data_IF_139509316021
#
_entry.id   IF_139509316021
#
_cell.length_a   1.000
_cell.length_b   1.000
_cell.length_c   1.000
_cell.angle_alpha   90.00
_cell.angle_beta   90.00
_cell.angle_gamma   90.00
#
_symmetry.space_group_name_H-M   'P 1'
#
loop_
_entity.id
_entity.type
_entity.pdbx_description
1 polymer ?
#
# COMPACT_ATOMS: atom_id res chain seq x y z
N UNK A 1 28.64 12.44 -15.84
CA UNK A 1 29.84 11.68 -16.78
C UNK A 1 28.94 11.30 -18.00
N UNK A 2 29.47 10.78 -19.16
CA UNK A 2 28.92 10.55 -20.47
C UNK A 2 29.43 9.29 -21.13
N UNK A 3 28.27 8.21 -20.85
CA UNK A 3 28.89 7.10 -21.53
C UNK A 3 28.10 6.79 -23.20
N UNK A 4 29.62 6.17 -22.95
CA UNK A 4 29.61 6.19 -24.89
C UNK A 4 29.12 4.83 -25.31
N UNK A 5 29.09 3.81 -24.79
CA UNK A 5 28.11 2.75 -25.38
C UNK A 5 26.94 1.87 -24.11
N UNK A 6 26.05 1.16 -24.85
CA UNK A 6 24.68 0.33 -24.25
C UNK A 6 25.74 -0.61 -23.49
N UNK A 7 26.46 -1.19 -23.68
CA UNK A 7 26.72 -1.97 -22.79
C UNK A 7 27.68 -1.75 -21.39
N UNK A 8 28.45 -0.25 -21.99
CA UNK A 8 28.65 0.38 -20.36
C UNK A 8 27.81 1.17 -19.22
N UNK A 9 26.06 1.24 -20.07
CA UNK A 9 25.71 1.65 -19.17
C UNK A 9 24.95 0.58 -18.27
N UNK A 10 24.31 -0.51 -19.06
CA UNK A 10 24.14 -1.96 -18.16
C UNK A 10 25.41 -2.27 -17.03
N UNK A 11 26.30 -2.14 -17.26
CA UNK A 11 27.34 -2.05 -16.12
C UNK A 11 27.51 -1.46 -15.16
N UNK A 12 27.10 -0.20 -15.44
CA UNK A 12 27.02 0.67 -14.48
C UNK A 12 25.95 1.04 -13.43
N UNK A 13 24.92 0.42 -14.13
CA UNK A 13 23.80 0.23 -13.32
C UNK A 13 23.52 -1.04 -12.59
N UNK A 14 24.18 -2.11 -13.11
CA UNK A 14 24.84 -3.34 -12.50
C UNK A 14 25.45 -3.40 -11.38
N UNK A 15 26.74 -2.55 -10.94
CA UNK A 15 27.58 -2.26 -10.81
C UNK A 15 26.98 -1.11 -9.55
N UNK A 16 26.09 -0.02 -9.78
CA UNK A 16 25.03 0.87 -8.62
C UNK A 16 24.20 0.13 -8.50
N UNK A 17 23.12 -1.33 -8.67
CA UNK A 17 22.76 -1.64 -7.75
C UNK A 17 23.34 -2.53 -6.95
N UNK A 18 24.38 -3.46 -7.39
CA UNK A 18 25.27 -3.87 -6.45
C UNK A 18 25.73 -2.89 -4.90
N UNK A 19 25.86 -1.70 -5.53
CA UNK A 19 26.55 -1.19 -4.78
C UNK A 19 25.09 -0.27 -3.80
N UNK A 20 24.17 -0.18 -4.12
CA UNK A 20 22.96 0.06 -3.44
C UNK A 20 22.27 -1.56 -2.53
N UNK A 21 22.93 -2.43 -2.78
CA UNK A 21 22.90 -3.55 -2.44
C UNK A 21 21.48 -3.95 -1.82
N UNK A 22 21.13 -4.97 -0.93
CA UNK A 22 19.64 -5.44 -0.31
C UNK A 22 19.31 -4.59 0.51
N UNK A 23 18.36 -4.60 0.52
CA UNK A 23 17.23 -4.03 1.51
C UNK A 23 16.70 -4.56 2.43
N UNK A 24 16.81 -4.60 3.98
CA UNK A 24 16.59 -4.72 4.98
C UNK A 24 14.75 -5.44 4.60
N UNK A 25 13.68 -6.60 5.08
CA UNK A 25 12.82 -6.31 5.32
C UNK A 25 12.08 -6.56 6.88
N UNK A 26 11.27 -5.39 6.98
CA UNK A 26 10.80 -6.00 8.55
C UNK A 26 9.67 -5.56 8.88
N UNK A 27 8.76 -6.46 9.30
CA UNK A 27 7.34 -6.90 9.79
C UNK A 27 6.87 -6.35 10.77
N UNK A 28 6.15 -5.67 11.35
CA UNK A 28 5.35 -5.36 12.73
C UNK A 28 3.84 -5.90 12.73
N UNK A 29 3.58 -6.07 13.97
CA UNK A 29 1.92 -6.27 13.87
C UNK A 29 1.60 -7.34 13.45
N UNK A 30 2.20 -8.47 12.90
CA UNK A 30 2.13 -9.50 12.13
C UNK A 30 3.37 -10.60 12.36
N UNK A 31 3.10 -11.98 11.70
CA UNK A 31 3.92 -13.03 11.96
C UNK A 31 4.83 -12.90 10.12
N UNK A 32 5.73 -12.58 9.96
CA UNK A 32 6.25 -12.52 9.09
C UNK A 32 6.11 -13.89 8.05
N UNK A 33 5.87 -14.49 8.86
CA UNK A 33 6.21 -16.38 7.99
C UNK A 33 4.42 -15.99 7.10
N UNK A 34 3.46 -15.40 7.29
CA UNK A 34 1.79 -15.14 6.93
C UNK A 34 1.72 -14.68 5.47
N UNK A 35 0.79 -15.58 4.90
CA UNK A 35 -0.07 -14.67 3.79
C UNK A 35 -0.26 -13.55 3.89
N UNK A 36 -1.27 -12.88 4.59
CA UNK A 36 -0.81 -11.38 4.84
C UNK A 36 0.40 -10.31 4.78
N UNK A 37 1.57 -11.31 5.97
CA UNK A 37 2.47 -10.30 5.70
C UNK A 37 3.43 -9.99 4.54
N UNK A 38 3.47 -11.26 3.43
CA UNK A 38 3.66 -11.45 2.14
C UNK A 38 3.10 -10.76 1.13
N UNK A 39 1.90 -10.65 1.55
CA UNK A 39 1.09 -9.55 0.42
C UNK A 39 1.66 -8.16 0.59
N UNK A 40 1.37 -7.83 2.10
CA UNK A 40 1.91 -6.10 2.13
C UNK A 40 3.19 -6.44 1.64
N UNK A 41 4.54 -7.00 1.74
CA UNK A 41 5.45 -6.92 1.40
C UNK A 41 5.66 -7.18 -0.20
N UNK A 42 4.61 -7.41 -0.65
CA UNK A 42 4.60 -7.75 -2.43
C UNK A 42 4.32 -6.47 -2.97
N UNK A 43 3.21 -6.05 -2.41
CA UNK A 43 2.55 -4.89 -2.51
C UNK A 43 3.30 -3.65 -3.09
N UNK A 44 3.59 -3.01 -1.65
CA UNK A 44 4.84 -2.19 -2.01
C UNK A 44 6.14 -2.75 -2.55
N UNK A 45 6.25 -3.79 -2.58
CA UNK A 45 7.52 -3.92 -3.73
C UNK A 45 7.10 -3.72 -5.06
N UNK A 46 6.02 -4.01 -5.68
CA UNK A 46 5.26 -4.16 -7.24
C UNK A 46 4.83 -2.74 -7.30
N UNK A 47 4.66 -2.00 -6.24
CA UNK A 47 5.14 -0.21 -6.46
C UNK A 47 5.25 0.21 -6.85
N UNK A 48 6.69 -0.06 -6.14
CA UNK A 48 7.97 1.23 -6.37
C UNK A 48 8.37 0.09 -7.79
N UNK A 49 9.03 -1.32 -8.22
CA UNK A 49 8.75 -1.14 -9.68
C UNK A 49 8.06 -0.64 -10.69
N UNK A 50 6.85 -0.13 -10.24
CA UNK A 50 5.78 0.17 -11.48
C UNK A 50 6.37 1.66 -11.46
N UNK A 51 6.51 2.29 -9.91
CA UNK A 51 6.73 3.82 -10.23
C UNK A 51 8.12 4.01 -10.78
N UNK A 52 9.10 3.00 -10.46
CA UNK A 52 10.45 2.71 -11.34
C UNK A 52 10.59 2.82 -13.15
N UNK A 53 9.34 2.09 -12.81
CA UNK A 53 9.03 2.13 -14.83
C UNK A 53 9.68 0.43 -14.80
N UNK A 54 9.94 -0.40 -14.22
CA UNK A 54 10.65 -1.27 -14.61
C UNK A 54 9.42 -2.61 -14.64
N UNK A 55 8.34 -2.11 -14.06
CA UNK A 55 7.01 -2.74 -14.28
C UNK A 55 6.04 -1.90 -14.90
N UNK A 56 4.98 -2.03 -15.81
CA UNK A 56 3.88 -0.86 -16.72
C UNK A 56 2.75 -0.79 -15.39
N UNK A 57 2.56 0.36 -15.42
CA UNK A 57 1.24 1.01 -15.01
C UNK A 57 0.04 0.65 -15.18
N UNK A 58 -1.39 1.60 -15.47
CA UNK A 58 -2.17 1.24 -16.14
C UNK A 58 -2.65 2.90 -16.51
N UNK A 59 -3.45 3.26 -17.66
CA UNK A 59 -3.69 4.22 -18.18
C UNK A 59 -3.78 5.29 -17.01
N UNK A 60 -3.34 6.55 -17.31
CA UNK A 60 -2.71 7.71 -15.89
C UNK A 60 -2.18 7.09 -14.62
N UNK A 61 -1.13 6.13 -14.40
CA UNK A 61 -0.04 5.79 -14.08
C UNK A 61 0.77 6.32 -14.78
N UNK A 62 1.98 6.90 -14.85
CA UNK A 62 3.04 6.96 -15.69
C UNK A 62 4.20 6.66 -14.51
N UNK A 63 5.36 5.95 -14.58
CA UNK A 63 6.38 5.72 -13.98
C UNK A 63 7.08 7.35 -13.38
N UNK A 64 7.67 7.50 -12.27
CA UNK A 64 8.68 8.33 -11.63
C UNK A 64 9.27 9.50 -12.71
N UNK A 65 10.05 7.95 -13.72
CA UNK A 65 11.19 8.84 -14.47
C UNK A 65 10.14 9.20 -15.60
N UNK A 66 8.97 8.97 -16.33
CA UNK A 66 8.37 9.19 -17.07
C UNK A 66 7.65 10.71 -17.07
N UNK A 67 7.37 11.10 -15.37
CA UNK A 67 6.73 12.13 -15.33
C UNK A 67 7.88 13.22 -15.14
N UNK A 68 9.13 13.16 -15.15
CA UNK A 68 10.30 13.88 -15.44
C UNK A 68 10.49 14.79 -16.87
N UNK A 69 10.71 15.92 -16.89
CA UNK A 69 10.10 16.88 -18.17
C UNK A 69 11.26 17.82 -17.70
N UNK A 70 12.17 17.90 -18.75
CA UNK A 70 13.66 18.99 -18.67
C UNK A 70 13.40 19.68 -20.41
N UNK A 71 12.94 20.91 -19.47
CA UNK A 71 12.60 22.21 -20.82
C UNK A 71 14.30 22.70 -21.36
N UNK A 72 14.17 23.07 -22.67
CA UNK A 72 15.92 23.21 -22.65
C UNK A 72 16.65 24.16 -22.17
N UNK A 73 17.69 23.86 -21.57
CA UNK A 73 18.68 24.43 -20.51
C UNK A 73 18.36 24.35 -19.14
N UNK A 74 17.19 23.34 -18.73
CA UNK A 74 17.28 23.57 -17.64
C UNK A 74 17.74 21.75 -16.74
N UNK A 75 18.46 22.10 -15.77
CA UNK A 75 19.24 20.98 -14.94
C UNK A 75 17.99 19.94 -14.62
N UNK A 76 18.46 18.84 -14.79
CA UNK A 76 17.77 17.51 -14.31
C UNK A 76 17.36 17.69 -12.90
N UNK A 77 16.32 17.51 -12.12
CA UNK A 77 16.26 17.42 -10.89
C UNK A 77 17.03 16.47 -9.92
N UNK A 78 18.03 16.84 -9.04
CA UNK A 78 19.36 16.21 -8.57
C UNK A 78 18.64 14.99 -7.90
N UNK A 79 19.83 14.06 -8.06
CA UNK A 79 19.65 12.75 -7.78
C UNK A 79 18.99 12.67 -6.60
N UNK A 80 17.52 11.55 -6.39
CA UNK A 80 17.20 11.42 -4.75
C UNK A 80 16.55 10.50 -4.48
N UNK A 81 16.76 9.70 -3.31
CA UNK A 81 15.87 8.78 -2.52
C UNK A 81 14.64 9.12 -2.44
N UNK A 82 13.71 8.20 -2.97
CA UNK A 82 12.04 8.79 -2.98
C UNK A 82 11.96 7.39 -2.27
N UNK A 83 10.72 8.10 -1.12
CA UNK A 83 10.29 7.18 -0.36
C UNK A 83 8.41 7.46 -0.93
N UNK A 84 8.40 5.25 -0.79
CA UNK A 84 6.67 5.05 -1.27
C UNK A 84 6.08 4.56 -0.27
N UNK A 85 4.65 4.73 0.26
CA UNK A 85 4.27 3.73 1.01
C UNK A 85 2.76 3.39 1.07
N UNK A 86 2.28 2.57 1.12
CA UNK A 86 0.64 2.45 1.40
C UNK A 86 0.33 2.34 2.96
N UNK A 87 -0.63 3.09 2.95
CA UNK A 87 -1.61 3.06 4.05
C UNK A 87 -2.81 3.57 3.69
N UNK A 88 -3.82 2.95 4.86
CA UNK A 88 -5.03 3.02 4.66
C UNK A 88 -5.83 4.73 3.64
N UNK A 89 -6.98 4.27 3.39
CA UNK A 89 -7.56 5.02 2.61
C UNK A 89 -9.04 5.51 3.07
N UNK A 90 -9.87 4.93 3.95
CA UNK A 90 -11.43 5.12 4.31
C UNK A 90 -12.02 6.54 4.24
N UNK A 91 -12.67 7.03 3.85
CA UNK A 91 -13.58 8.24 4.01
C UNK A 91 -14.30 8.11 5.59
N UNK A 92 -14.73 7.02 5.74
CA UNK A 92 -15.54 7.06 6.98
C UNK A 92 -15.73 5.31 7.21
N UNK A 93 -16.09 4.96 8.32
CA UNK A 93 -17.13 4.24 8.97
C UNK A 93 -18.52 4.69 9.20
N UNK A 94 -19.55 4.20 8.64
CA UNK A 94 -20.96 4.38 9.16
C UNK A 94 -21.44 3.28 9.65
N UNK A 95 -22.64 3.59 11.05
CA UNK A 95 -22.68 2.48 11.58
C UNK A 95 -24.66 3.12 11.57
N UNK A 96 -25.16 1.99 11.98
CA UNK A 96 -26.66 2.35 12.18
C UNK A 96 -27.06 3.01 13.45
N UNK A 97 -28.14 3.58 13.79
CA UNK A 97 -28.27 3.68 15.42
C UNK A 97 -28.26 3.07 16.68
N UNK A 98 -28.57 1.74 15.99
CA UNK A 98 -28.63 0.32 17.24
C UNK A 98 -26.92 -0.30 17.14
N UNK A 99 -26.33 0.16 16.36
CA UNK A 99 -24.65 -0.22 15.77
C UNK A 99 -24.52 -1.81 15.41
N UNK A 100 -25.89 -2.31 15.13
CA UNK A 100 -25.65 -3.52 14.24
C UNK A 100 -25.19 -3.98 12.87
N UNK A 101 -25.29 -2.45 11.85
CA UNK A 101 -24.46 -2.67 10.86
C UNK A 101 -23.46 -1.47 10.76
N UNK A 102 -22.57 -1.90 10.19
CA UNK A 102 -21.62 -1.12 9.64
C UNK A 102 -21.26 -0.95 8.25
N UNK A 103 -21.09 0.03 7.70
CA UNK A 103 -20.39 0.02 6.48
C UNK A 103 -18.64 0.84 6.33
N UNK A 104 -18.10 0.00 5.31
CA UNK A 104 -16.72 0.73 5.16
C UNK A 104 -16.78 1.75 4.12
N UNK A 105 -16.44 3.25 4.19
CA UNK A 105 -16.60 4.00 2.85
C UNK A 105 -14.97 4.26 2.44
N UNK A 106 -14.53 4.32 1.37
CA UNK A 106 -13.59 4.64 0.62
C UNK A 106 -13.19 3.56 -0.08
N UNK A 107 -11.87 3.65 -0.95
CA UNK A 107 -11.34 2.87 -1.65
C UNK A 107 -10.34 2.26 -0.59
N UNK A 108 -10.03 2.19 -0.03
CA UNK A 108 -9.44 1.10 1.29
C UNK A 108 -7.75 1.36 1.44
N UNK A 109 -7.01 1.53 0.45
CA UNK A 109 -5.77 1.81 0.56
C UNK A 109 -5.04 3.32 -0.40
N UNK A 110 -4.52 3.74 -0.27
CA UNK A 110 -3.52 4.58 -1.44
C UNK A 110 -2.20 4.62 -0.77
N UNK A 111 -1.33 5.36 -1.62
CA UNK A 111 -0.15 5.39 -1.76
C UNK A 111 0.15 7.27 -0.95
N UNK A 112 1.08 6.82 -0.37
CA UNK A 112 1.82 8.45 0.03
C UNK A 112 3.43 8.58 -0.19
N UNK A 113 3.95 10.01 -0.33
CA UNK A 113 4.94 10.22 -0.74
C UNK A 113 5.93 10.97 0.12
N UNK A 114 7.51 11.13 0.41
CA UNK A 114 7.85 11.89 0.57
C UNK A 114 9.84 11.60 0.03
N UNK A 115 10.35 12.47 -0.04
CA UNK A 115 11.77 12.61 0.17
C UNK A 115 12.71 12.45 1.47
N UNK A 116 13.85 11.06 0.31
CA UNK A 116 14.68 11.38 1.49
C UNK A 116 16.04 11.63 1.44
N UNK A 117 17.07 12.12 2.16
CA UNK A 117 18.88 12.22 2.08
C UNK A 117 18.86 11.34 2.36
N UNK A 118 20.45 11.00 1.80
CA UNK A 118 20.79 10.09 1.94
C UNK A 118 22.57 10.55 2.64
N UNK A 119 23.06 10.19 3.83
CA UNK A 119 23.74 10.47 4.76
C UNK A 119 25.10 10.28 3.82
N UNK A 120 26.53 10.78 4.77
CA UNK A 120 27.97 10.11 3.64
C UNK A 120 27.96 8.08 3.83
N UNK A 121 27.57 7.97 4.94
CA UNK A 121 27.28 6.58 5.65
C UNK A 121 26.26 5.75 4.95
N UNK A 122 25.55 6.46 4.12
CA UNK A 122 23.98 5.80 2.94
C UNK A 122 23.01 5.48 4.55
N UNK A 123 22.87 6.18 5.54
CA UNK A 123 21.92 6.45 6.28
C UNK A 123 20.90 7.08 5.50
N UNK A 124 19.84 6.92 6.04
CA UNK A 124 18.30 7.22 4.99
C UNK A 124 17.70 8.50 6.08
N UNK A 125 17.20 9.90 5.79
CA UNK A 125 17.33 11.13 6.19
C UNK A 125 15.74 11.46 6.07
N UNK A 126 14.49 11.20 6.75
CA UNK A 126 12.99 11.87 6.44
C UNK A 126 13.21 13.47 6.44
N UNK A 127 12.45 13.82 5.55
CA UNK A 127 12.64 15.09 5.33
C UNK A 127 10.81 15.90 5.25
N UNK A 128 9.79 15.04 5.90
CA UNK A 128 8.79 15.33 5.41
C UNK A 128 8.12 16.03 4.42
N UNK A 129 9.21 15.67 3.85
CA UNK A 129 8.82 16.97 2.56
C UNK A 129 8.13 16.01 1.28
N UNK A 130 7.56 16.34 0.01
CA UNK A 130 7.23 15.48 -1.22
C UNK A 130 7.40 16.74 -2.17
N UNK A 131 8.37 16.25 -3.02
CA UNK A 131 8.80 17.27 -4.30
C UNK A 131 7.49 17.06 -4.86
N UNK A 132 6.72 18.12 -6.47
CA UNK A 132 5.85 18.09 -6.85
C UNK A 132 5.49 16.81 -7.61
N UNK A 133 6.34 16.14 -8.20
CA UNK A 133 6.60 14.34 -9.30
C UNK A 133 6.43 13.23 -8.44
N UNK A 134 7.04 13.57 -7.24
CA UNK A 134 6.75 12.77 -6.56
C UNK A 134 5.52 12.62 -5.62
N UNK A 135 5.02 13.37 -5.37
CA UNK A 135 3.49 13.07 -4.77
C UNK A 135 2.45 13.02 -6.24
N UNK A 136 2.61 13.64 -7.25
CA UNK A 136 2.04 12.97 -8.48
C UNK A 136 1.73 11.94 -8.56
N UNK A 137 3.16 11.39 -8.45
CA UNK A 137 3.46 9.83 -8.64
C UNK A 137 2.43 9.26 -7.58
N UNK A 138 2.49 9.28 -6.22
CA UNK A 138 1.48 8.39 -5.07
C UNK A 138 -0.02 8.88 -5.39
N UNK A 139 -0.19 10.33 -5.96
CA UNK A 139 -1.73 10.75 -6.03
C UNK A 139 -2.20 9.70 -7.68
N UNK A 140 -1.72 9.99 -8.53
CA UNK A 140 -2.11 8.82 -9.44
C UNK A 140 -2.05 7.50 -9.42
N UNK A 141 -1.18 6.95 -8.59
CA UNK A 141 -1.83 5.20 -8.21
C UNK A 141 -2.31 5.87 -7.35
N UNK A 142 -2.74 6.45 -6.33
CA UNK A 142 -4.21 6.05 -5.58
C UNK A 142 -5.10 6.25 -6.13
N UNK A 143 -5.23 7.33 -6.93
CA UNK A 143 -6.58 7.09 -7.76
C UNK A 143 -6.84 6.25 -9.11
N UNK A 144 -5.54 5.70 -9.44
CA UNK A 144 -5.90 4.35 -10.40
C UNK A 144 -5.67 3.07 -9.87
N UNK A 145 -6.04 3.44 -8.27
CA UNK A 145 -5.89 2.06 -7.55
C UNK A 145 -6.42 0.51 -8.09
N UNK A 146 -8.23 1.22 -8.26
CA UNK A 146 -9.17 -0.10 -9.08
C UNK A 146 -8.57 -0.58 -10.18
N UNK A 147 -8.01 0.09 -11.15
CA UNK A 147 -7.55 -0.15 -12.11
C UNK A 147 -6.21 -0.91 -12.27
N UNK A 148 -5.10 -0.87 -11.01
CA UNK A 148 -4.14 -1.86 -10.63
C UNK A 148 -4.26 -2.74 -10.33
N UNK A 149 -5.82 -2.98 -9.31
CA UNK A 149 -6.44 -3.79 -8.78
C UNK A 149 -6.58 -4.84 -9.57
N UNK A 150 -7.14 -4.70 -10.78
CA UNK A 150 -7.96 -5.95 -12.27
C UNK A 150 -6.19 -5.86 -12.95
N UNK A 151 -5.08 -5.05 -12.59
CA UNK A 151 -4.29 -5.63 -13.45
C UNK A 151 -3.65 -6.47 -12.90
N UNK A 152 -3.21 -5.81 -11.38
CA UNK A 152 -2.07 -7.00 -10.54
C UNK A 152 -3.17 -7.18 -9.17
N UNK A 153 -3.94 -8.67 -8.92
CA UNK A 153 -5.00 -8.94 -8.21
C UNK A 153 -4.08 -8.65 -6.97
N UNK A 154 -2.65 -8.92 -6.67
CA UNK A 154 -2.36 -8.42 -5.62
C UNK A 154 -2.97 -7.29 -4.60
N UNK A 155 -2.66 -6.25 -5.67
CA UNK A 155 -4.03 -4.66 -4.72
C UNK A 155 -5.24 -5.23 -4.14
N UNK A 156 -6.01 -5.80 -5.04
CA UNK A 156 -7.23 -6.22 -4.76
C UNK A 156 -7.02 -7.07 -2.85
N UNK A 157 -6.44 -8.16 -3.12
CA UNK A 157 -5.84 -8.95 -1.69
C UNK A 157 -5.01 -7.99 -1.06
N UNK A 158 -4.31 -6.65 -0.73
CA UNK A 158 -3.66 -6.16 -0.15
C UNK A 158 -5.09 -5.12 0.17
N UNK A 159 -5.85 -4.66 -0.63
CA UNK A 159 -7.40 -3.60 0.05
C UNK A 159 -7.96 -5.24 1.09
N UNK A 160 -8.23 -6.60 0.88
CA UNK A 160 -8.85 -6.90 1.77
C UNK A 160 -7.68 -7.51 3.23
N UNK A 161 -6.85 -7.17 3.13
CA UNK A 161 -5.97 -7.31 4.05
C UNK A 161 -6.48 -5.75 5.34
N UNK A 162 -6.58 -4.59 4.51
CA UNK A 162 -7.17 -3.61 5.17
C UNK A 162 -8.29 -3.58 5.55
N UNK A 163 -9.18 -4.29 4.75
CA UNK A 163 -11.07 -4.30 5.39
C UNK A 163 -10.68 -4.79 6.45
N UNK A 164 -10.39 -5.88 5.93
CA UNK A 164 -10.32 -7.17 7.37
C UNK A 164 -9.39 -6.35 8.80
N UNK A 165 -8.56 -5.68 8.60
CA UNK A 165 -8.01 -4.78 9.71
C UNK A 165 -8.83 -3.89 10.03
N UNK A 166 -9.46 -3.26 9.40
CA UNK A 166 -10.94 -2.62 9.76
C UNK A 166 -11.64 -3.16 10.73
N UNK A 167 -12.26 -4.52 10.01
CA UNK A 167 -13.25 -4.94 10.65
C UNK A 167 -12.65 -5.96 12.04
N UNK A 168 -11.73 -6.24 11.69
CA UNK A 168 -10.71 -6.86 13.27
C UNK A 168 -10.40 -5.44 14.13
N UNK A 169 -10.88 -4.55 14.06
CA UNK A 169 -10.59 -3.09 14.85
C UNK A 169 -11.68 -3.02 15.64
N UNK A 170 -12.77 -2.34 14.54
CA UNK A 170 -14.32 -2.32 14.63
C UNK A 170 -14.77 -3.52 15.67
N UNK A 171 -14.73 -4.75 15.31
CA UNK A 171 -15.32 -5.91 15.85
C UNK A 171 -14.35 -5.86 17.31
N UNK A 172 -13.36 -5.23 18.20
CA UNK A 172 -12.83 -5.13 19.80
C UNK A 172 -13.46 -3.93 20.06
N UNK A 173 -13.41 -2.56 19.05
CA UNK A 173 -13.67 -1.37 19.81
C UNK A 173 -15.41 -1.33 20.07
N UNK A 174 -15.48 -1.50 19.27
CA UNK A 174 -17.47 -1.87 19.44
C UNK A 174 -17.96 -3.15 20.36
N UNK A 175 -17.19 -4.03 20.69
CA UNK A 175 -17.15 -5.12 21.44
C UNK A 175 -18.64 -6.48 20.43
N UNK A 176 -18.52 -6.26 19.49
CA UNK A 176 -19.17 -6.47 18.99
C UNK A 176 -19.51 -8.33 18.67
N UNK A 177 -18.19 -9.08 19.52
CA UNK A 177 -18.19 -10.44 19.78
C UNK A 177 -19.10 -10.18 21.08
N UNK A 178 -19.19 -10.08 21.94
CA UNK A 178 -20.04 -10.26 23.00
C UNK A 178 -21.54 -9.66 22.49
N UNK A 179 -21.59 -8.83 22.10
CA UNK A 179 -23.17 -8.20 21.78
C UNK A 179 -23.94 -9.20 20.70
N UNK A 180 -22.82 -9.97 20.18
CA UNK A 180 -23.36 -11.47 19.61
C UNK A 180 -23.28 -12.50 20.35
N UNK A 181 -22.66 -12.63 21.17
CA UNK A 181 -22.79 -14.24 22.10
C UNK A 181 -21.68 -15.10 21.17
N UNK A 182 -20.66 -14.13 20.20
CA UNK A 182 -19.19 -14.96 20.05
C UNK A 182 -18.14 -15.01 20.85
N UNK A 183 -18.01 -16.18 21.43
CA UNK A 183 -16.31 -16.17 22.01
C UNK A 183 -15.85 -16.41 21.67
N UNK A 184 -15.06 -16.23 20.32
CA UNK A 184 -14.45 -16.13 19.42
C UNK A 184 -13.19 -17.64 20.31
N UNK A 185 -13.44 -18.35 20.47
CA UNK A 185 -12.70 -19.45 21.29
C UNK A 185 -12.17 -20.19 19.84
N UNK A 186 -11.99 -20.19 18.53
CA UNK A 186 -11.59 -20.56 17.35
C UNK A 186 -10.63 -19.84 17.03
N UNK A 187 -11.03 -18.28 16.56
CA UNK A 187 -10.33 -17.05 15.74
C UNK A 187 -9.52 -16.50 16.45
N UNK A 188 -10.01 -16.21 18.02
CA UNK A 188 -9.38 -15.03 18.43
C UNK A 188 -8.52 -15.86 19.75
N UNK A 189 -8.43 -17.18 19.71
CA UNK A 189 -7.14 -17.60 20.56
C UNK A 189 -6.13 -18.10 19.64
N UNK A 190 -5.13 -17.47 20.11
CA UNK A 190 -3.66 -17.72 19.47
C UNK A 190 -3.21 -19.08 19.16
N UNK A 191 -3.77 -19.77 19.90
CA UNK A 191 -3.70 -21.74 19.87
C UNK A 191 -4.91 -22.35 19.12
N UNK A 192 -5.88 -21.81 18.89
CA UNK A 192 -6.69 -21.88 18.29
C UNK A 192 -6.96 -22.57 16.73
N UNK A 193 -7.31 -21.49 15.80
CA UNK A 193 -7.23 -21.84 14.83
C UNK A 193 -5.55 -21.65 13.78
N UNK A 194 -4.96 -22.21 13.68
CA UNK A 194 -3.61 -22.44 13.38
C UNK A 194 -3.33 -22.12 12.04
N UNK A 195 -2.66 -21.42 11.00
CA UNK A 195 -2.29 -20.99 9.55
C UNK A 195 -1.18 -21.80 9.66
N UNK A 196 -1.15 -22.11 8.08
CA UNK A 196 0.15 -22.78 7.67
C UNK A 196 0.97 -21.48 7.32
N UNK A 197 2.14 -21.73 7.86
CA UNK A 197 3.23 -20.47 7.65
C UNK A 197 4.39 -20.76 6.49
N UNK A 198 5.00 -20.25 5.92
CA UNK A 198 5.44 -20.09 5.05
C UNK A 198 6.55 -19.49 5.23
N UNK A 199 8.15 -19.47 4.25
CA UNK A 199 9.13 -18.81 4.69
C UNK A 199 8.76 -17.10 4.45
N UNK A 200 9.89 -16.45 6.07
CA UNK A 200 9.69 -15.05 6.23
C UNK A 200 10.44 -14.26 5.19
N UNK A 201 10.08 -13.21 4.59
CA UNK A 201 10.98 -12.44 3.77
C UNK A 201 12.14 -11.54 4.65
N UNK A 202 13.15 -11.61 3.98
CA UNK A 202 14.31 -11.03 5.01
C UNK A 202 14.90 -9.70 4.47
N UNK A 203 15.16 -10.07 2.85
CA UNK A 203 15.59 -9.21 1.85
C UNK A 203 15.14 -8.72 1.09
N UNK A 204 15.25 -7.71 0.06
CA UNK A 204 14.91 -7.50 -1.07
C UNK A 204 16.08 -6.83 -1.84
N UNK A 205 16.16 -6.83 -3.28
CA UNK A 205 17.00 -6.15 -4.13
C UNK A 205 16.21 -4.26 -3.99
N UNK A 206 17.38 -3.98 -3.77
CA UNK A 206 17.24 -2.54 -4.03
C UNK A 206 16.83 -1.70 -5.46
N UNK A 207 14.90 -1.49 -5.30
CA UNK A 207 14.75 -0.97 -6.53
C UNK A 207 14.94 0.43 -7.10
N UNK A 208 15.98 0.71 -8.20
CA UNK A 208 16.60 1.44 -8.89
C UNK A 208 16.58 1.52 -10.35
N UNK A 209 16.38 2.40 -10.93
CA UNK A 209 15.85 2.38 -12.44
C UNK A 209 16.59 4.39 -12.45
N UNK A 210 17.06 4.24 -13.97
CA UNK A 210 17.68 5.76 -14.69
C UNK A 210 16.82 5.99 -15.82
N UNK A 211 16.89 7.27 -15.84
CA UNK A 211 16.28 8.01 -17.75
C UNK A 211 17.22 8.63 -18.42
N UNK A 212 17.56 8.51 -19.65
CA UNK A 212 18.69 9.15 -19.90
C UNK A 212 18.14 10.50 -20.95
N UNK A 213 18.08 11.49 -20.55
CA UNK A 213 17.58 12.76 -21.19
C UNK A 213 17.89 13.43 -22.12
N UNK A 214 18.11 13.53 -23.57
CA UNK A 214 18.69 13.88 -24.59
C UNK A 214 18.77 15.46 -24.72
N UNK A 215 17.92 15.96 -24.13
CA UNK A 215 17.79 17.91 -24.69
C UNK A 215 18.94 18.50 -24.26
N UNK A 216 19.55 18.46 -23.22
CA UNK A 216 20.30 19.68 -22.70
C UNK A 216 22.03 18.78 -22.49
N UNK A 217 22.54 17.60 -23.18
CA UNK A 217 23.58 16.74 -22.63
C UNK A 217 23.68 15.69 -22.00
N UNK A 218 22.86 14.43 -22.36
CA UNK A 218 22.84 13.05 -22.21
C UNK A 218 23.11 12.96 -20.63
N UNK A 219 21.57 13.64 -19.60
CA UNK A 219 21.79 13.50 -18.33
C UNK A 219 20.58 12.31 -17.93
N UNK A 220 21.79 11.62 -16.80
CA UNK A 220 21.17 10.63 -16.16
C UNK A 220 20.30 11.05 -15.14
N UNK A 221 19.03 10.85 -14.68
CA UNK A 221 18.56 10.82 -13.69
C UNK A 221 17.92 9.61 -12.93
N UNK A 222 18.63 8.92 -12.12
CA UNK A 222 18.80 7.85 -11.31
C UNK A 222 18.05 8.28 -10.39
N UNK A 223 16.90 7.44 -9.74
CA UNK A 223 16.40 6.80 -8.63
C UNK A 223 16.56 5.76 -8.21
N UNK A 224 16.71 6.00 -6.50
CA UNK A 224 16.42 4.84 -5.64
C UNK A 224 14.86 4.83 -4.48
N UNK A 225 14.39 4.10 -4.47
CA UNK A 225 12.59 3.75 -4.14
C UNK A 225 12.94 2.91 -2.63
N UNK A 226 13.00 3.89 -1.23
CA UNK A 226 12.36 3.03 -0.39
C UNK A 226 11.26 3.40 -0.47
N UNK A 227 10.23 2.25 0.96
CA UNK A 227 9.11 2.19 0.94
C UNK A 227 8.93 1.18 2.16
N UNK A 228 7.50 1.03 2.13
CA UNK A 228 7.30 0.36 3.28
C UNK A 228 5.07 0.06 3.09
N UNK A 229 4.46 -0.10 4.09
CA UNK A 229 3.44 -0.51 4.17
C UNK A 229 2.86 -0.34 5.61
N UNK A 230 1.56 0.81 6.27
CA UNK A 230 1.30 0.93 7.54
C UNK A 230 -0.22 1.16 6.99
N UNK A 231 -0.79 0.09 8.07
CA UNK A 231 -2.39 -0.32 8.14
C UNK A 231 -2.23 -0.03 9.63
N UNK A 232 -3.32 1.40 9.87
CA UNK A 232 -3.40 1.15 11.56
C UNK A 232 -5.42 1.41 11.03
N UNK A 233 -5.88 0.77 11.79
CA UNK A 233 -7.63 1.22 11.56
C UNK A 233 -7.26 1.25 12.82
N UNK A 234 -7.05 2.23 13.80
CA UNK A 234 -7.57 2.43 14.69
C UNK A 234 -7.90 3.91 14.73
N UNK A 235 -7.57 5.05 14.38
CA UNK A 235 -8.01 6.56 14.00
C UNK A 235 -9.56 6.45 13.72
N UNK A 236 -9.61 5.36 12.61
CA UNK A 236 -11.15 5.25 11.88
C UNK A 236 -12.17 4.41 13.08
N UNK A 237 -11.82 3.63 13.79
CA UNK A 237 -12.85 3.69 14.96
C UNK A 237 -12.73 3.54 16.41
N UNK A 238 -11.81 5.29 16.48
CA UNK A 238 -11.41 5.77 17.92
C UNK A 238 -13.33 6.14 18.34
N UNK A 239 -13.49 6.73 19.59
CA UNK A 239 -14.63 7.38 20.08
C UNK A 239 -15.00 8.48 19.07
N UNK A 240 -16.15 8.27 18.80
CA UNK A 240 -16.64 9.54 17.84
C UNK A 240 -15.98 9.61 16.85
N UNK A 241 -14.91 8.84 16.33
CA UNK A 241 -15.12 8.53 14.97
C UNK A 241 -15.97 7.94 13.35
N UNK A 242 -16.75 7.13 14.32
CA UNK A 242 -17.96 6.09 13.54
C UNK A 242 -18.77 6.66 13.69
N UNK A 243 -19.35 7.48 12.48
CA UNK A 243 -20.41 7.99 12.14
C UNK A 243 -21.90 7.47 11.72
N UNK A 244 -23.07 8.15 12.55
CA UNK A 244 -24.37 7.44 12.64
C UNK A 244 -25.05 7.61 11.37
N UNK A 245 -25.31 6.66 10.40
CA UNK A 245 -26.22 6.94 9.11
C UNK A 245 -27.54 7.12 9.63
N UNK A 246 -28.18 8.46 8.96
CA UNK A 246 -29.07 8.88 9.31
C UNK A 246 -30.07 8.66 8.42
N UNK A 247 -29.98 8.32 6.85
CA UNK A 247 -30.75 8.30 6.06
C UNK A 247 -31.43 6.92 5.07
N UNK A 248 -30.96 6.01 6.43
CA UNK A 248 -31.42 4.77 6.12
C UNK A 248 -31.10 3.60 5.19
N UNK A 249 -30.26 4.16 4.07
CA UNK A 249 -29.73 2.44 3.39
C UNK A 249 -29.21 1.75 4.01
N UNK A 250 -28.10 2.01 4.52
CA UNK A 250 -27.63 0.83 5.61
C UNK A 250 -28.54 0.10 6.10
N UNK A 251 -29.69 0.81 7.04
CA UNK A 251 -30.87 -0.17 7.48
C UNK A 251 -31.41 -0.56 7.28
N UNK A 252 -31.81 -0.31 5.23
CA UNK A 252 -32.63 -0.95 4.69
C UNK A 252 -31.74 -2.01 4.24
N UNK A 253 -30.30 -1.71 3.66
CA UNK A 253 -29.37 -2.97 3.31
C UNK A 253 -29.60 -4.30 3.94
N UNK A 254 -29.57 -4.03 6.24
CA UNK A 254 -29.63 -4.89 6.69
C UNK A 254 -30.50 -5.49 7.01
N UNK A 255 -31.60 -4.65 6.28
CA UNK A 255 -33.07 -5.33 6.91
C UNK A 255 -33.61 -6.69 5.78
N UNK A 256 -32.76 -6.30 4.57
CA UNK A 256 -32.91 -6.68 3.29
C UNK A 256 -32.15 -7.85 3.04
N UNK A 257 -31.18 -7.98 3.83
CA UNK A 257 -29.99 -9.04 3.65
C UNK A 257 -29.97 -10.41 4.33
N UNK A 258 -31.24 -10.05 5.63
CA UNK A 258 -31.55 -11.36 6.55
C UNK A 258 -32.98 -12.08 5.62
N UNK A 259 -32.21 -13.76 5.28
CA UNK A 259 -33.42 -14.25 4.73
C UNK A 259 -34.43 -14.27 5.21
N UNK A 260 -35.81 -14.78 4.95
CA UNK A 260 -36.90 -14.74 5.37
C UNK A 260 -36.91 -15.99 6.14
N UNK A 261 -36.81 -16.82 4.95
CA UNK A 261 -36.51 -18.55 5.03
C UNK A 261 -35.12 -18.96 5.22
N UNK A 262 -34.67 -18.99 6.36
CA UNK A 262 -33.65 -19.74 6.89
C UNK A 262 -33.12 -20.80 7.85
N UNK A 263 -33.06 -21.70 7.06
CA UNK A 263 -32.96 -23.63 8.26
C UNK A 263 -32.74 -23.28 9.22
N UNK A 264 -32.54 -23.90 10.25
CA UNK A 264 -32.15 -23.40 11.55
C UNK A 264 -30.34 -24.12 11.51
N UNK A 265 -29.60 -24.88 10.69
CA UNK A 265 -29.07 -25.54 10.74
C UNK A 265 -28.22 -24.72 9.44
N UNK A 266 -28.79 -23.68 8.37
CA UNK A 266 -28.24 -22.93 7.53
C UNK A 266 -27.61 -21.78 8.15
N UNK A 267 -26.65 -21.37 7.62
CA UNK A 267 -25.58 -20.13 7.78
C UNK A 267 -26.03 -20.18 6.36
N UNK A 268 -25.53 -18.14 6.38
CA UNK A 268 -25.91 -17.40 5.30
C UNK A 268 -24.73 -16.26 5.20
N UNK A 269 -23.98 -16.08 3.88
CA UNK A 269 -23.19 -15.22 3.78
C UNK A 269 -23.47 -14.67 2.18
N UNK A 270 -23.46 -13.26 2.46
CA UNK A 270 -23.98 -13.14 0.95
C UNK A 270 -23.11 -12.97 -0.19
#
# INVERSE_FOLDING_TARGET
MTFARTGDRKAWLDEMRSALGTQDIEVYGLDPRTRAARVMVEADYRMKLVGMGLEEGVPGVKSYLDLIEIGPGEAAPPMGVLRWWFTLNYDAVLATEDRRAFALRGQGAKVLSENELLTAEGGRVHTGQSEPLNRQFAQSFTEHFEALSEKYPLYAEFRNLCDLALVAALVREEDLAAKTGWHMTCFGDPAGYQIELGAAPKTVETVANYRVIRTAKKLHTLAGVSGGVRVDPSPLVAPGAIETERYGPLANSHSEAVPKELPPEAWWWD
#
